data_IF_014494558303
#
_entry.id   IF_014494558303
#
_cell.length_a   1.000
_cell.length_b   1.000
_cell.length_c   1.000
_cell.angle_alpha   90.00
_cell.angle_beta   90.00
_cell.angle_gamma   90.00
#
_symmetry.space_group_name_H-M   'P 1'
#
loop_
_entity.id
_entity.type
_entity.pdbx_description
1 polymer ?
#
# COMPACT_ATOMS: atom_id res chain seq x y z
N UNK A 1 41.77 -19.26 28.53
CA UNK A 1 41.19 -19.02 27.09
C UNK A 1 39.96 -19.56 27.75
N UNK A 2 38.58 -18.73 28.14
CA UNK A 2 37.43 -18.64 28.29
C UNK A 2 36.59 -18.21 26.80
N UNK A 3 35.92 -19.03 26.17
CA UNK A 3 34.86 -18.40 25.11
C UNK A 3 33.56 -18.12 25.79
N UNK A 4 33.27 -16.50 25.98
CA UNK A 4 32.56 -16.32 26.43
C UNK A 4 31.32 -16.05 25.17
N UNK A 5 29.81 -17.12 25.20
CA UNK A 5 29.21 -16.94 24.65
C UNK A 5 28.39 -15.86 24.62
N UNK A 6 28.06 -15.18 23.15
CA UNK A 6 27.68 -13.86 22.77
C UNK A 6 26.21 -13.85 22.17
N UNK A 7 25.43 -15.15 22.33
CA UNK A 7 24.05 -15.10 21.45
C UNK A 7 23.25 -15.16 22.87
N UNK A 8 23.30 -14.63 24.01
CA UNK A 8 22.03 -14.43 24.91
C UNK A 8 21.71 -13.37 25.27
N UNK A 9 22.83 -12.18 25.37
CA UNK A 9 22.77 -11.08 25.87
C UNK A 9 21.85 -10.09 25.01
N UNK A 10 21.17 -10.04 23.80
CA UNK A 10 20.65 -9.28 22.87
C UNK A 10 19.04 -9.11 23.66
N UNK A 11 18.21 -10.08 24.40
CA UNK A 11 16.91 -9.45 24.58
C UNK A 11 17.08 -9.01 26.36
N UNK A 12 18.32 -8.66 27.07
CA UNK A 12 18.03 -8.75 28.31
C UNK A 12 18.50 -7.07 28.29
N UNK A 13 19.12 -6.51 27.47
CA UNK A 13 19.51 -5.19 27.58
C UNK A 13 19.20 -4.01 26.55
N UNK A 14 17.75 -4.05 26.58
CA UNK A 14 16.80 -3.30 26.62
C UNK A 14 15.68 -2.79 27.28
N UNK A 15 15.65 -1.77 28.00
CA UNK A 15 14.91 -1.42 28.81
C UNK A 15 14.28 -0.34 28.45
N UNK A 16 13.52 -1.11 27.58
CA UNK A 16 12.29 -0.73 26.51
C UNK A 16 11.19 -1.50 27.71
N UNK A 17 10.27 -0.38 28.08
CA UNK A 17 8.79 -0.64 29.16
C UNK A 17 8.26 -1.70 27.61
N UNK A 18 8.00 -3.29 28.11
CA UNK A 18 7.40 -3.76 27.54
C UNK A 18 5.77 -2.63 26.53
N UNK A 19 5.59 -2.63 25.82
CA UNK A 19 4.87 -2.12 24.96
C UNK A 19 3.15 -2.70 24.87
N UNK A 20 2.90 -3.27 26.32
CA UNK A 20 2.16 -3.61 26.63
C UNK A 20 0.85 -3.51 25.80
N UNK A 21 0.38 -4.11 24.85
CA UNK A 21 -1.36 -3.86 24.33
C UNK A 21 -2.37 -3.91 25.69
N UNK A 22 -2.68 -2.70 26.43
CA UNK A 22 -3.79 -2.65 27.09
C UNK A 22 -5.40 -2.38 26.38
N UNK A 23 -5.88 -3.35 26.59
CA UNK A 23 -7.39 -3.31 25.44
C UNK A 23 -8.11 -2.36 26.19
N UNK A 24 -8.06 -2.05 27.71
CA UNK A 24 -8.78 -1.06 28.41
C UNK A 24 -8.59 0.45 27.88
N UNK A 25 -7.15 1.01 26.87
CA UNK A 25 -7.93 2.07 25.97
C UNK A 25 -8.33 2.15 25.64
N UNK A 26 -9.26 1.25 24.81
CA UNK A 26 -10.21 1.28 23.87
C UNK A 26 -12.20 1.35 24.46
N UNK A 27 -12.03 1.30 25.39
CA UNK A 27 -13.80 0.88 26.01
C UNK A 27 -13.90 2.54 26.64
N UNK A 28 -14.80 3.16 26.29
CA UNK A 28 -15.64 4.89 26.62
C UNK A 28 -14.83 5.47 27.27
N UNK A 29 -15.30 7.10 27.37
CA UNK A 29 -16.89 7.29 26.93
C UNK A 29 -16.39 8.86 26.13
N UNK A 30 -17.63 8.94 25.28
CA UNK A 30 -17.69 10.57 24.46
C UNK A 30 -17.55 11.26 25.30
N UNK A 31 -16.07 11.51 26.17
CA UNK A 31 -16.08 12.86 26.96
C UNK A 31 -15.88 14.34 25.79
N UNK A 32 -16.89 15.04 26.42
CA UNK A 32 -16.81 16.34 25.66
C UNK A 32 -15.78 17.33 25.51
N UNK A 33 -14.62 16.39 24.77
CA UNK A 33 -13.68 17.19 24.18
C UNK A 33 -13.55 17.55 22.55
N UNK A 34 -14.51 18.74 22.19
CA UNK A 34 -15.16 19.40 21.04
C UNK A 34 -14.54 18.94 20.05
N UNK A 35 -15.16 17.81 18.76
CA UNK A 35 -14.28 17.13 18.14
C UNK A 35 -14.18 18.26 17.19
N UNK A 36 -12.82 18.34 16.46
CA UNK A 36 -12.38 19.08 15.51
C UNK A 36 -12.83 18.50 14.52
N UNK A 37 -13.99 18.98 13.50
CA UNK A 37 -14.23 18.93 12.21
C UNK A 37 -13.46 18.90 11.34
N UNK A 38 -12.70 20.05 11.05
CA UNK A 38 -11.86 20.91 10.22
C UNK A 38 -11.10 20.42 10.25
N UNK A 39 -9.96 19.40 10.63
CA UNK A 39 -8.50 18.94 10.95
C UNK A 39 -8.66 17.63 10.59
N UNK A 40 -7.73 17.03 9.93
CA UNK A 40 -7.88 15.47 9.93
C UNK A 40 -6.43 15.12 9.57
N UNK A 41 -6.45 13.56 9.72
CA UNK A 41 -5.31 12.98 9.65
C UNK A 41 -5.63 12.44 8.01
N UNK A 42 -4.61 12.10 7.24
CA UNK A 42 -4.66 11.86 5.64
C UNK A 42 -4.23 10.33 5.48
N UNK A 43 -4.22 9.62 4.96
CA UNK A 43 -4.02 8.26 4.24
C UNK A 43 -4.19 7.72 2.89
N UNK A 44 -3.36 6.84 2.60
CA UNK A 44 -3.78 6.78 1.16
C UNK A 44 -3.32 4.99 0.82
N UNK A 45 -4.64 4.32 0.45
CA UNK A 45 -4.22 3.37 0.02
C UNK A 45 -4.37 2.70 -1.11
N UNK A 46 -3.62 2.28 -1.83
CA UNK A 46 -4.40 1.91 -3.43
C UNK A 46 -4.10 0.28 -3.78
N UNK A 47 -4.36 -0.11 -3.15
CA UNK A 47 -4.77 -1.48 -2.74
C UNK A 47 -5.39 -2.46 -1.69
N UNK A 48 -6.10 -3.44 -1.71
CA UNK A 48 -6.23 -3.89 -0.62
C UNK A 48 -5.21 -4.32 0.36
N UNK A 49 -4.21 -4.24 0.30
CA UNK A 49 -3.08 -4.69 0.70
C UNK A 49 -2.44 -3.69 1.81
N UNK A 50 -2.04 -2.47 0.97
CA UNK A 50 -2.04 -1.37 1.70
C UNK A 50 -3.37 -0.90 2.73
N UNK A 51 -4.53 -1.17 2.27
CA UNK A 51 -5.77 -1.07 3.33
C UNK A 51 -5.73 -1.59 4.29
N UNK A 52 -4.80 -2.75 4.58
CA UNK A 52 -4.50 -3.28 5.83
C UNK A 52 -3.82 -2.72 7.05
N UNK A 53 -2.73 -1.97 6.06
CA UNK A 53 -1.83 -0.95 6.86
C UNK A 53 -2.60 0.38 7.13
N UNK A 54 -3.17 0.79 6.48
CA UNK A 54 -4.29 2.24 6.88
C UNK A 54 -5.46 2.35 7.90
N UNK A 55 -6.19 0.66 7.81
CA UNK A 55 -6.91 -0.29 9.01
C UNK A 55 -5.90 0.02 10.19
N UNK A 56 -4.79 -0.59 10.61
CA UNK A 56 -4.02 -0.35 11.63
C UNK A 56 -3.57 0.95 12.45
N UNK A 57 -3.15 1.75 11.29
CA UNK A 57 -3.00 3.19 11.06
C UNK A 57 -4.23 3.88 11.99
N UNK A 58 -5.21 3.64 11.70
CA UNK A 58 -6.33 4.31 11.80
C UNK A 58 -7.04 3.66 13.39
N UNK A 59 -7.17 2.30 13.77
CA UNK A 59 -7.07 2.08 15.32
C UNK A 59 -5.70 2.33 16.15
N UNK A 60 -4.57 2.81 15.54
CA UNK A 60 -3.75 3.29 16.41
C UNK A 60 -3.60 4.72 16.64
N UNK A 61 -4.37 5.63 15.37
CA UNK A 61 -4.83 6.79 15.81
C UNK A 61 -5.94 7.18 17.38
N UNK A 62 -7.22 6.30 16.94
CA UNK A 62 -8.25 5.99 18.13
C UNK A 62 -7.82 5.51 18.98
N UNK A 63 -6.79 4.75 19.79
CA UNK A 63 -6.41 4.29 20.95
C UNK A 63 -5.27 5.03 21.19
N UNK A 64 -5.22 6.01 21.07
CA UNK A 64 -4.14 7.19 21.45
C UNK A 64 -5.32 8.66 21.63
N UNK A 65 -6.51 8.22 21.57
CA UNK A 65 -7.35 9.31 21.06
C UNK A 65 -7.13 10.66 20.71
N UNK A 66 -6.95 10.17 19.58
CA UNK A 66 -6.86 11.60 18.78
C UNK A 66 -8.30 12.07 18.51
N UNK A 67 -8.96 13.60 18.62
CA UNK A 67 -9.86 14.63 18.20
C UNK A 67 -9.65 15.01 16.96
N UNK A 68 -8.89 14.08 16.06
CA UNK A 68 -9.42 14.46 14.42
C UNK A 68 -9.59 13.51 13.89
N UNK A 69 -10.55 14.33 12.29
CA UNK A 69 -11.27 13.49 12.02
C UNK A 69 -9.71 12.22 11.46
N UNK A 70 -10.32 11.03 10.79
CA UNK A 70 -9.57 10.18 9.84
C UNK A 70 -9.76 10.06 8.75
N UNK A 71 -9.39 10.80 7.40
CA UNK A 71 -9.70 10.32 5.85
C UNK A 71 -8.49 9.32 5.48
N UNK A 72 -9.19 8.44 4.42
CA UNK A 72 -8.67 7.63 3.63
C UNK A 72 -8.65 8.29 1.84
N UNK A 73 -7.54 8.72 1.20
CA UNK A 73 -7.69 8.15 0.21
C UNK A 73 -7.95 6.73 -0.70
N UNK A 74 -8.35 6.96 -1.88
CA UNK A 74 -8.38 4.73 -2.06
C UNK A 74 -8.67 5.09 -3.88
N UNK A 75 -8.00 4.15 -4.16
CA UNK A 75 -8.07 3.76 -5.63
C UNK A 75 -9.31 2.93 -6.56
N UNK A 76 -9.30 2.86 -7.70
CA UNK A 76 -10.99 1.91 -8.15
C UNK A 76 -10.46 0.37 -8.05
N UNK A 77 -8.76 0.20 -7.33
CA UNK A 77 -8.16 -0.78 -7.24
C UNK A 77 -8.88 -1.88 -5.52
N UNK A 78 -9.12 -1.44 -4.95
CA UNK A 78 -9.69 -0.93 -3.54
C UNK A 78 -11.11 -1.77 -3.56
N UNK A 79 -11.23 -3.05 -3.42
CA UNK A 79 -12.81 -3.86 -3.07
C UNK A 79 -13.67 -3.28 -2.59
N UNK A 80 -15.01 -3.89 -2.89
CA UNK A 80 -16.07 -3.24 -2.39
C UNK A 80 -16.47 -3.73 -0.86
N UNK A 81 -15.57 -4.80 -0.55
CA UNK A 81 -15.47 -5.36 0.53
C UNK A 81 -14.79 -4.74 1.79
N UNK A 82 -13.30 -4.48 1.22
CA UNK A 82 -12.42 -3.42 1.88
C UNK A 82 -12.62 -2.11 1.86
N UNK A 83 -13.58 -1.48 0.92
CA UNK A 83 -14.13 -0.27 0.93
C UNK A 83 -14.76 -0.01 2.16
N UNK A 84 -15.91 -1.25 2.64
CA UNK A 84 -16.79 -1.42 3.51
C UNK A 84 -16.30 -1.17 4.91
N UNK A 85 -15.20 -1.95 5.02
CA UNK A 85 -14.38 -2.26 6.43
C UNK A 85 -13.65 -0.76 6.69
N UNK A 86 -12.90 -0.06 5.62
CA UNK A 86 -12.29 1.56 5.80
C UNK A 86 -13.62 2.46 6.27
N UNK A 87 -14.79 2.36 5.46
CA UNK A 87 -15.48 3.29 5.98
C UNK A 87 -15.85 3.30 7.48
N UNK A 88 -15.92 1.76 8.27
CA UNK A 88 -16.12 1.61 9.46
C UNK A 88 -15.16 2.54 10.53
N UNK A 89 -13.63 2.28 9.92
CA UNK A 89 -12.86 2.61 10.33
C UNK A 89 -12.05 4.41 10.23
N UNK A 90 -12.45 5.21 9.34
CA UNK A 90 -12.17 6.24 8.75
C UNK A 90 -13.78 7.45 8.44
N UNK A 91 -13.73 8.29 8.69
CA UNK A 91 -15.27 9.56 9.20
C UNK A 91 -15.09 9.83 7.14
N UNK A 92 -14.22 9.74 6.49
CA UNK A 92 -14.04 9.95 5.21
C UNK A 92 -13.19 8.91 4.69
N UNK A 93 -13.64 8.25 3.51
CA UNK A 93 -13.61 7.22 2.51
C UNK A 93 -13.58 8.00 1.03
N UNK A 94 -12.17 8.79 0.59
CA UNK A 94 -12.21 9.53 -0.82
C UNK A 94 -11.88 8.38 -1.68
N UNK A 95 -12.43 8.22 -2.83
CA UNK A 95 -12.17 7.36 -4.09
C UNK A 95 -11.57 8.44 -4.84
N UNK A 96 -10.14 8.21 -5.48
CA UNK A 96 -9.65 8.89 -6.05
C UNK A 96 -9.24 8.55 -7.61
N UNK A 97 -9.78 9.15 -8.29
CA UNK A 97 -9.96 8.13 -9.66
C UNK A 97 -9.32 9.29 -11.16
N UNK A 98 -7.89 8.52 -11.14
CA UNK A 98 -7.27 9.33 -11.86
C UNK A 98 -7.21 9.19 -13.38
N UNK A 99 -8.25 8.56 -13.80
CA UNK A 99 -8.58 8.28 -15.20
C UNK A 99 -9.82 9.22 -15.48
N UNK A 100 -10.47 9.68 -14.89
CA UNK A 100 -11.85 10.26 -15.45
C UNK A 100 -11.58 11.41 -14.94
N UNK A 101 -10.41 12.16 -14.72
CA UNK A 101 -10.23 13.51 -14.65
C UNK A 101 -10.15 14.15 -15.82
N UNK A 102 -11.05 14.86 -16.76
CA UNK A 102 -11.06 15.59 -17.86
C UNK A 102 -9.73 16.38 -18.46
N UNK A 103 -8.99 16.59 -17.24
CA UNK A 103 -8.21 17.80 -17.43
C UNK A 103 -6.94 17.30 -18.47
N UNK A 104 -6.66 18.20 -19.05
CA UNK A 104 -5.38 18.37 -19.85
C UNK A 104 -4.45 18.02 -19.37
N UNK A 105 -4.20 17.95 -18.01
CA UNK A 105 -2.98 18.00 -16.89
C UNK A 105 -2.82 16.50 -16.54
N UNK A 106 -4.36 15.83 -16.47
CA UNK A 106 -4.00 14.60 -15.92
C UNK A 106 -3.94 13.45 -17.42
N UNK A 107 -4.13 14.53 -18.68
CA UNK A 107 -4.42 13.57 -19.78
C UNK A 107 -2.51 13.39 -19.91
N UNK A 108 -1.64 14.65 -19.61
CA UNK A 108 -0.13 14.60 -19.53
C UNK A 108 0.46 13.73 -18.95
N UNK A 109 -0.01 13.28 -17.77
CA UNK A 109 0.09 12.30 -16.63
C UNK A 109 0.10 10.66 -17.19
N UNK A 110 -0.66 10.39 -17.83
CA UNK A 110 -1.05 9.12 -18.61
C UNK A 110 0.18 8.62 -19.56
N UNK A 111 0.96 9.54 -19.65
CA UNK A 111 2.43 8.94 -20.49
C UNK A 111 3.18 9.22 -19.79
N UNK A 112 3.51 9.08 -18.22
CA UNK A 112 4.46 8.49 -16.79
C UNK A 112 3.82 7.94 -16.11
N UNK A 113 3.60 6.54 -16.44
CA UNK A 113 2.88 5.59 -15.82
C UNK A 113 3.81 5.64 -14.05
N UNK A 114 4.76 5.60 -14.38
CA UNK A 114 5.35 5.90 -12.84
C UNK A 114 5.16 6.51 -11.71
N UNK A 115 4.35 7.65 -11.94
CA UNK A 115 3.97 8.71 -10.99
C UNK A 115 2.60 8.12 -10.39
N UNK A 116 1.98 7.43 -10.70
CA UNK A 116 1.20 7.15 -10.38
C UNK A 116 0.36 7.08 -9.41
N UNK A 117 0.89 6.11 -8.34
CA UNK A 117 1.14 6.01 -6.71
C UNK A 117 1.62 7.76 -6.60
N UNK A 118 2.32 8.42 -6.50
CA UNK A 118 2.69 9.79 -7.14
C UNK A 118 1.73 11.08 -6.59
N UNK A 119 0.84 10.98 -7.81
CA UNK A 119 -0.40 11.59 -7.98
C UNK A 119 -1.33 11.05 -7.42
N UNK A 120 -1.98 10.04 -6.95
CA UNK A 120 -2.89 9.88 -6.06
C UNK A 120 -2.73 10.31 -4.77
N UNK A 121 -1.57 10.61 -4.22
CA UNK A 121 -1.03 11.15 -3.18
C UNK A 121 -1.23 12.62 -3.00
N UNK A 122 -0.89 13.28 -4.20
CA UNK A 122 -0.96 14.33 -4.12
C UNK A 122 -2.78 15.15 -4.02
N UNK A 123 -3.36 14.08 -3.98
CA UNK A 123 -4.98 14.51 -4.26
C UNK A 123 -5.14 14.65 -2.83
N UNK A 124 -4.75 14.58 -1.73
CA UNK A 124 -4.69 14.86 0.04
C UNK A 124 -4.95 16.52 -0.46
N UNK A 125 -4.32 17.29 -1.28
CA UNK A 125 -4.55 18.89 -1.03
C UNK A 125 -5.92 19.64 -1.70
N UNK A 126 -6.65 18.01 -2.52
CA UNK A 126 -7.84 18.88 -2.96
C UNK A 126 -8.90 18.62 -1.55
N UNK A 127 -8.52 17.97 -0.72
CA UNK A 127 -9.45 17.76 0.58
C UNK A 127 -9.41 19.43 0.89
N UNK A 128 -10.10 20.40 0.18
CA UNK A 128 -10.55 21.56 0.66
C UNK A 128 -11.48 22.07 1.93
N UNK A 129 -12.43 21.10 2.19
CA UNK A 129 -13.47 20.94 3.33
C UNK A 129 -12.22 21.02 4.89
N UNK A 130 -11.19 21.06 5.01
CA UNK A 130 -10.36 20.64 5.99
C UNK A 130 -9.38 22.33 5.94
N UNK A 131 -9.19 22.40 6.99
CA UNK A 131 -8.12 23.65 7.44
C UNK A 131 -6.94 23.41 7.25
N UNK A 132 -6.60 22.13 7.96
CA UNK A 132 -4.83 21.48 8.41
C UNK A 132 -5.42 20.05 8.19
N UNK A 133 -4.34 19.26 7.68
CA UNK A 133 -4.18 17.86 7.84
C UNK A 133 -2.69 17.40 7.69
N UNK A 134 -2.57 16.26 8.70
CA UNK A 134 -1.45 15.49 8.57
C UNK A 134 -1.17 14.39 7.74
N UNK A 135 -1.04 14.32 6.42
CA UNK A 135 -0.16 13.03 5.55
C UNK A 135 0.16 12.09 6.82
N UNK A 136 -0.16 10.95 6.74
CA UNK A 136 0.65 9.76 7.00
C UNK A 136 0.79 8.83 6.12
N UNK A 137 1.71 7.90 5.86
CA UNK A 137 1.58 6.65 4.73
C UNK A 137 1.13 5.95 5.30
N UNK A 138 0.60 4.36 4.92
CA UNK A 138 -0.23 3.73 5.34
C UNK A 138 0.53 2.76 6.18
N UNK A 139 2.02 2.59 6.19
CA UNK A 139 2.96 1.82 6.85
C UNK A 139 3.41 2.82 7.72
N UNK A 140 2.81 3.56 8.52
CA UNK A 140 3.39 4.50 9.45
C UNK A 140 2.23 3.86 10.82
N UNK A 141 2.58 3.56 11.92
CA UNK A 141 2.14 3.22 13.21
C UNK A 141 1.97 4.54 14.48
N UNK A 142 1.12 4.71 14.94
CA UNK A 142 1.26 5.61 16.26
C UNK A 142 1.51 4.82 17.21
N UNK A 143 1.98 5.48 17.95
CA UNK A 143 2.43 5.04 19.57
C UNK A 143 2.01 5.56 20.81
N UNK A 144 1.81 7.08 20.27
CA UNK A 144 0.85 8.29 21.25
C UNK A 144 0.53 9.30 21.02
N UNK A 145 -0.35 10.01 21.64
CA UNK A 145 -0.88 11.07 20.39
C UNK A 145 -0.13 12.22 19.88
N UNK A 146 -0.98 12.53 18.90
CA UNK A 146 0.25 13.72 18.07
C UNK A 146 -0.12 15.04 17.58
N UNK A 147 -1.69 15.07 17.99
CA UNK A 147 -2.56 15.98 17.77
C UNK A 147 -1.92 17.72 17.70
N UNK A 148 -1.04 17.64 18.60
CA UNK A 148 0.31 19.00 18.38
C UNK A 148 0.38 19.16 16.96
N UNK A 149 0.72 18.43 15.96
CA UNK A 149 0.78 18.52 14.75
C UNK A 149 0.21 19.51 14.02
N UNK A 150 -0.98 19.65 14.63
CA UNK A 150 -1.75 20.92 13.79
C UNK A 150 -1.78 21.87 13.95
N UNK A 151 -0.61 22.45 15.32
CA UNK A 151 -0.20 23.60 15.23
C UNK A 151 0.60 23.78 14.09
N UNK A 152 1.24 23.00 13.58
CA UNK A 152 2.51 23.43 12.94
C UNK A 152 2.11 23.69 10.98
N UNK A 153 2.92 24.79 10.06
CA UNK A 153 2.73 25.15 9.17
C UNK A 153 2.91 24.37 7.92
N UNK A 154 1.82 24.76 7.04
CA UNK A 154 2.64 23.55 5.63
C UNK A 154 4.30 24.27 4.97
N UNK A 155 5.23 23.38 4.70
CA UNK A 155 5.15 22.10 4.38
C UNK A 155 5.74 21.87 5.67
N UNK A 156 5.49 21.29 7.00
CA UNK A 156 6.37 20.66 8.15
C UNK A 156 6.49 19.40 7.84
N UNK A 157 7.53 18.65 7.75
CA UNK A 157 8.05 17.51 8.12
C UNK A 157 9.13 17.08 8.53
N UNK A 158 9.75 15.65 8.56
CA UNK A 158 10.84 14.66 9.29
C UNK A 158 12.15 15.13 8.46
N UNK A 159 13.06 15.40 8.87
CA UNK A 159 14.40 15.05 7.87
C UNK A 159 14.41 13.42 7.58
N UNK A 160 14.77 13.24 6.41
CA UNK A 160 15.30 11.58 6.06
C UNK A 160 16.43 11.50 6.38
N UNK A 161 16.73 10.30 6.77
CA UNK A 161 17.29 9.62 7.91
C UNK A 161 18.95 9.22 6.44
N UNK A 162 18.22 9.00 4.85
CA UNK A 162 19.24 9.27 4.38
C UNK A 162 20.52 10.23 3.38
N UNK A 163 19.41 10.94 3.35
CA UNK A 163 19.57 12.70 3.03
C UNK A 163 18.58 13.44 4.16
N UNK A 164 19.51 14.29 4.89
CA UNK A 164 19.06 15.10 6.01
C UNK A 164 18.59 16.56 5.51
N UNK A 165 19.21 16.73 4.26
CA UNK A 165 18.68 18.10 3.33
C UNK A 165 17.10 18.00 2.76
N UNK A 166 16.89 16.59 2.57
CA UNK A 166 15.43 16.08 2.04
C UNK A 166 14.77 15.80 3.58
N UNK A 167 13.08 16.30 3.14
CA UNK A 167 12.74 15.60 4.16
C UNK A 167 11.98 14.29 3.87
N UNK A 168 11.41 13.29 4.68
CA UNK A 168 10.40 12.30 4.53
C UNK A 168 9.15 12.40 4.08
N UNK A 169 8.89 11.98 3.09
CA UNK A 169 7.21 12.22 2.33
C UNK A 169 6.29 11.45 3.65
N UNK A 170 6.72 10.56 4.38
CA UNK A 170 5.70 9.72 5.03
C UNK A 170 5.06 10.19 6.16
N UNK A 171 5.08 11.72 6.41
CA UNK A 171 4.53 12.26 7.73
C UNK A 171 4.97 13.74 7.38
N UNK A 172 4.04 14.62 6.62
CA UNK A 172 4.26 15.92 7.13
C UNK A 172 2.43 16.63 7.60
N UNK A 173 2.81 17.76 7.41
CA UNK A 173 1.79 19.11 7.69
C UNK A 173 1.44 19.77 6.54
N UNK A 174 0.21 19.53 6.11
CA UNK A 174 0.10 20.55 4.87
C UNK A 174 -1.23 21.45 4.89
N UNK A 175 -1.79 22.28 3.90
CA UNK A 175 -3.07 23.01 3.84
C UNK A 175 -3.21 22.27 2.48
N UNK A 176 -4.61 21.89 2.71
CA UNK A 176 -5.57 21.59 1.54
C UNK A 176 -5.52 22.63 0.96
N UNK A 177 -5.53 22.83 -0.42
CA UNK A 177 -5.68 23.76 -1.57
C UNK A 177 -5.71 23.16 -2.93
N UNK A 178 -6.43 24.00 -3.39
CA UNK A 178 -6.98 23.12 -4.99
C UNK A 178 -6.20 24.38 -6.40
N UNK A 179 -5.54 25.39 -5.52
CA UNK A 179 -4.22 26.54 -6.38
C UNK A 179 -2.97 25.43 -5.81
N UNK A 180 -2.33 24.93 -4.45
CA UNK A 180 -1.39 24.13 -4.35
C UNK A 180 -1.39 22.96 -4.95
N UNK A 181 -2.71 21.60 -5.37
CA UNK A 181 -2.98 20.88 -5.75
C UNK A 181 -2.06 21.19 -7.67
N UNK A 182 -2.94 22.08 -8.16
CA UNK A 182 -2.42 22.63 -9.87
C UNK A 182 -1.47 23.10 -9.79
N UNK A 183 -0.45 23.45 -8.62
CA UNK A 183 0.67 23.70 -8.80
C UNK A 183 1.98 22.86 -8.87
N UNK A 184 1.20 21.82 -7.81
CA UNK A 184 1.58 20.56 -7.74
C UNK A 184 2.18 19.45 -9.31
N UNK A 185 0.68 19.69 -9.12
CA UNK A 185 0.11 18.65 -10.96
C UNK A 185 1.05 19.64 -12.21
N UNK A 186 1.51 20.37 -12.29
CA UNK A 186 1.61 21.08 -12.86
C UNK A 186 3.44 20.91 -12.92
N UNK A 187 3.93 21.59 -11.85
CA UNK A 187 5.21 21.28 -11.30
C UNK A 187 5.90 19.64 -12.03
N UNK A 188 5.22 18.69 -11.42
CA UNK A 188 5.15 17.04 -11.62
C UNK A 188 5.65 16.99 -13.38
N UNK A 189 4.77 18.03 -13.86
CA UNK A 189 4.41 17.25 -15.75
C UNK A 189 5.55 18.04 -16.32
N UNK A 190 6.51 19.33 -15.24
CA UNK A 190 7.59 19.88 -16.00
C UNK A 190 8.73 19.00 -15.86
N UNK A 191 8.74 19.08 -14.82
CA UNK A 191 10.25 18.48 -13.68
C UNK A 191 10.19 16.86 -13.34
N UNK A 192 9.46 16.24 -13.10
CA UNK A 192 9.23 14.68 -12.79
C UNK A 192 9.08 15.09 -11.41
N UNK A 193 10.03 13.46 -10.70
CA UNK A 193 10.87 13.33 -9.40
C UNK A 193 11.71 12.86 -10.00
N UNK A 194 12.62 12.83 -8.84
CA UNK A 194 14.25 12.69 -9.04
C UNK A 194 14.41 11.22 -8.58
N UNK A 195 13.27 10.81 -8.07
CA UNK A 195 13.14 8.96 -6.99
C UNK A 195 12.12 8.35 -7.77
N UNK A 196 11.40 8.84 -8.23
CA UNK A 196 10.35 8.58 -9.36
C UNK A 196 9.55 8.26 -8.41
N UNK A 197 9.63 8.85 -6.97
CA UNK A 197 8.26 8.79 -5.84
C UNK A 197 7.94 10.45 -5.70
N UNK A 198 6.82 10.41 -4.75
CA UNK A 198 6.07 11.84 -4.01
C UNK A 198 7.63 12.48 -3.44
N UNK A 199 8.43 11.75 -2.66
CA UNK A 199 9.35 11.99 -1.95
C UNK A 199 10.31 13.72 -2.78
N UNK A 200 10.68 12.65 -3.88
CA UNK A 200 11.51 13.58 -4.43
C UNK A 200 11.14 14.50 -5.22
N UNK A 201 9.34 14.77 -5.91
CA UNK A 201 8.74 15.51 -6.29
C UNK A 201 8.50 16.77 -5.17
N UNK A 202 8.20 16.17 -4.16
CA UNK A 202 7.58 17.47 -2.87
C UNK A 202 9.08 18.12 -2.49
N UNK A 203 10.10 17.08 -2.63
CA UNK A 203 11.39 18.55 -1.89
C UNK A 203 11.73 18.71 -3.33
N UNK A 204 11.55 18.38 -4.28
CA UNK A 204 12.16 20.12 -5.27
C UNK A 204 10.99 20.73 -5.06
N UNK A 205 9.75 20.71 -4.96
CA UNK A 205 8.71 21.37 -5.19
C UNK A 205 8.96 22.76 -3.66
N UNK A 206 8.96 21.88 -2.49
CA UNK A 206 9.26 22.69 -1.35
C UNK A 206 10.75 22.86 -1.05
N UNK A 207 11.62 23.37 -2.01
CA UNK A 207 12.90 23.27 -1.58
C UNK A 207 13.86 23.81 -0.91
N UNK A 208 13.26 25.09 -0.53
CA UNK A 208 13.07 26.13 0.98
C UNK A 208 12.86 24.80 2.08
N UNK A 209 12.46 24.16 2.53
CA UNK A 209 11.88 23.22 3.48
C UNK A 209 13.52 22.81 4.43
N UNK A 210 14.96 22.73 3.96
CA UNK A 210 15.97 22.47 4.51
C UNK A 210 16.54 23.79 5.26
N UNK A 211 16.20 24.98 4.28
CA UNK A 211 17.28 26.20 5.18
C UNK A 211 16.33 27.52 5.51
N UNK A 212 14.95 27.07 4.94
CA UNK A 212 14.02 28.43 5.17
C UNK A 212 14.08 28.69 6.83
N UNK A 213 13.23 27.23 7.29
CA UNK A 213 12.45 28.23 8.71
C UNK A 213 12.51 26.71 9.60
N UNK A 214 13.63 26.75 10.37
CA UNK A 214 13.64 25.74 11.37
C UNK A 214 12.20 24.74 12.30
N UNK A 215 11.22 25.70 12.20
CA UNK A 215 9.76 25.96 13.11
C UNK A 215 8.86 24.39 12.40
N UNK A 216 9.57 24.73 10.82
CA UNK A 216 8.79 23.51 9.98
C UNK A 216 9.33 22.12 10.19
N UNK A 217 10.89 22.22 10.55
CA UNK A 217 11.51 20.67 10.91
C UNK A 217 10.79 20.45 11.96
N UNK A 218 10.30 19.19 11.91
CA UNK A 218 9.35 17.88 12.84
C UNK A 218 10.73 17.41 13.33
N UNK A 219 10.52 17.06 14.51
CA UNK A 219 11.49 16.14 15.91
C UNK A 219 11.52 14.61 14.77
N UNK A 220 12.27 14.17 14.72
CA UNK A 220 12.36 12.52 14.43
C UNK A 220 11.86 11.48 14.75
N UNK A 221 10.86 11.85 16.43
CA UNK A 221 9.64 11.32 16.69
C UNK A 221 8.62 11.23 16.40
N UNK A 222 7.95 11.77 15.30
CA UNK A 222 7.17 12.21 14.65
C UNK A 222 7.01 11.66 13.41
N UNK A 223 8.12 10.71 12.79
CA UNK A 223 8.55 10.21 11.85
C UNK A 223 9.76 8.72 11.76
N UNK A 224 9.60 7.88 12.77
CA UNK A 224 11.02 7.52 13.32
C UNK A 224 11.04 6.42 12.35
N UNK A 225 11.64 6.07 11.46
CA UNK A 225 12.11 5.15 10.39
C UNK A 225 12.05 4.00 11.45
N UNK A 226 12.08 2.75 11.21
CA UNK A 226 12.03 1.46 11.81
C UNK A 226 13.38 1.03 12.24
N UNK A 227 14.41 0.91 10.92
CA UNK A 227 15.70 0.60 10.65
C UNK A 227 16.66 1.44 11.64
N UNK A 228 16.18 2.87 12.28
CA UNK A 228 16.91 3.59 12.80
C UNK A 228 17.18 2.32 14.74
N UNK A 229 16.41 1.44 15.08
CA UNK A 229 16.56 0.67 16.19
C UNK A 229 17.55 0.16 15.89
N UNK A 230 18.13 -0.32 14.96
CA UNK A 230 19.76 -0.89 14.90
C UNK A 230 20.97 0.08 14.32
N UNK A 231 20.64 0.78 13.44
CA UNK A 231 21.40 1.72 12.28
C UNK A 231 22.11 2.63 12.97
N UNK A 232 21.02 3.47 14.45
CA UNK A 232 21.71 4.04 15.30
C UNK A 232 21.48 4.01 16.75
N UNK A 233 21.81 2.55 17.24
CA UNK A 233 20.98 1.84 18.54
C UNK A 233 21.28 2.96 19.93
N UNK A 234 22.33 3.51 20.12
CA UNK A 234 22.57 4.81 21.18
C UNK A 234 21.74 5.77 21.16
N UNK A 235 21.28 6.02 20.30
CA UNK A 235 20.49 7.12 20.10
C UNK A 235 18.84 6.83 20.31
N UNK A 236 18.46 5.32 19.73
CA UNK A 236 17.20 4.78 19.42
C UNK A 236 17.13 4.24 21.51
N UNK A 237 18.09 3.59 21.87
CA UNK A 237 18.02 3.96 23.20
C UNK A 237 17.90 4.80 24.40
N UNK A 238 18.17 6.10 23.53
CA UNK A 238 18.35 7.43 24.96
C UNK A 238 16.55 8.07 24.41
N UNK A 239 16.14 8.02 23.32
CA UNK A 239 15.38 8.93 22.68
C UNK A 239 13.90 8.35 22.16
N UNK A 240 14.41 6.77 22.34
CA UNK A 240 13.14 6.10 21.47
C UNK A 240 12.23 5.64 22.21
N UNK A 241 11.98 5.60 23.74
CA UNK A 241 10.86 6.16 24.51
C UNK A 241 9.93 7.40 24.28
N UNK A 242 10.60 7.90 23.43
CA UNK A 242 9.75 9.16 23.62
C UNK A 242 9.06 9.34 22.20
N UNK A 243 9.50 8.24 21.01
CA UNK A 243 9.13 8.06 19.66
C UNK A 243 7.18 8.28 19.94
N UNK A 244 6.74 9.08 19.03
CA UNK A 244 5.22 8.97 18.66
C UNK A 244 4.41 8.37 17.25
N UNK A 245 5.27 8.66 16.12
CA UNK A 245 5.06 7.98 15.05
C UNK A 245 6.30 6.65 14.70
N UNK A 246 5.93 5.65 14.13
CA UNK A 246 7.25 4.42 13.54
C UNK A 246 6.70 4.08 11.89
N UNK A 247 7.64 4.58 11.39
CA UNK A 247 7.67 4.57 9.63
C UNK A 247 8.60 2.98 9.21
N UNK A 248 7.31 2.41 8.97
CA UNK A 248 7.80 1.02 8.49
C UNK A 248 8.76 1.04 7.05
N UNK A 249 9.81 1.93 7.07
CA UNK A 249 10.23 1.66 5.67
C UNK A 249 11.30 0.53 5.55
N UNK A 250 11.27 0.21 4.08
CA UNK A 250 11.43 -0.73 3.07
C UNK A 250 10.59 -1.47 2.52
N UNK A 251 11.17 -2.30 1.98
CA UNK A 251 10.16 -3.56 0.97
C UNK A 251 9.45 -4.60 1.63
N UNK A 252 9.83 -4.72 2.84
CA UNK A 252 9.70 -5.90 3.98
C UNK A 252 8.01 -5.00 5.03
N UNK A 253 6.67 -4.67 4.37
CA UNK A 253 5.89 -4.56 5.12
C UNK A 253 5.47 -5.46 6.50
N UNK A 254 4.61 -4.91 7.79
CA UNK A 254 4.64 -5.28 8.62
C UNK A 254 3.50 -6.58 8.41
N UNK A 255 2.62 -5.86 7.26
CA UNK A 255 2.07 -6.99 6.87
C UNK A 255 2.13 -8.54 6.14
N UNK A 256 3.29 -8.30 5.43
CA UNK A 256 4.56 -9.45 4.88
C UNK A 256 5.08 -10.50 6.29
N UNK A 257 5.38 -9.97 7.65
CA UNK A 257 5.59 -11.06 8.67
C UNK A 257 4.74 -11.86 8.85
N UNK A 258 5.47 -13.21 9.30
CA UNK A 258 4.83 -13.99 9.68
C UNK A 258 4.03 -13.82 11.16
N UNK A 259 2.51 -14.13 11.74
CA UNK A 259 1.83 -14.35 13.18
C UNK A 259 1.87 -15.54 13.94
N UNK A 260 2.61 -16.33 15.07
CA UNK A 260 2.25 -17.16 15.57
C UNK A 260 0.93 -17.33 15.85
N UNK A 261 -0.06 -17.38 15.78
CA UNK A 261 -1.50 -17.69 16.72
C UNK A 261 -1.33 -18.54 18.10
N UNK A 262 -0.55 -19.47 17.69
CA UNK A 262 -0.36 -20.07 19.23
C UNK A 262 0.60 -18.91 20.25
N UNK A 263 1.33 -18.36 20.16
CA UNK A 263 2.76 -17.51 21.07
C UNK A 263 1.67 -16.50 21.13
N UNK A 264 0.79 -15.82 19.94
CA UNK A 264 0.86 -14.73 20.17
C UNK A 264 2.06 -13.54 19.81
N UNK A 265 2.41 -14.14 19.15
CA UNK A 265 4.07 -13.29 18.53
C UNK A 265 4.19 -13.33 17.46
N UNK A 266 4.97 -12.46 16.74
CA UNK A 266 5.18 -11.96 15.33
C UNK A 266 6.70 -12.77 15.19
N UNK A 267 6.69 -13.24 13.90
CA UNK A 267 7.81 -13.89 13.76
C UNK A 267 8.69 -12.68 12.72
N UNK A 268 9.71 -12.37 12.60
CA UNK A 268 10.41 -11.45 12.06
C UNK A 268 11.40 -12.04 11.14
N UNK A 269 11.34 -11.85 9.99
CA UNK A 269 12.91 -11.79 8.87
C UNK A 269 13.90 -11.51 9.50
N UNK A 270 15.08 -12.25 9.04
CA UNK A 270 16.18 -12.21 10.12
C UNK A 270 16.96 -11.02 9.58
N UNK A 271 16.52 -10.10 8.83
CA UNK A 271 17.15 -8.70 8.87
C UNK A 271 16.16 -7.83 9.77
N UNK A 272 14.66 -7.67 9.99
CA UNK A 272 14.20 -7.35 10.89
C UNK A 272 14.05 -7.58 12.28
N UNK A 273 15.03 -8.44 12.91
CA UNK A 273 14.72 -8.74 14.44
C UNK A 273 14.64 -7.45 15.20
N UNK A 274 15.55 -6.00 14.97
CA UNK A 274 15.78 -4.87 15.76
C UNK A 274 14.01 -4.07 15.74
N UNK A 275 13.00 -4.48 14.86
CA UNK A 275 11.78 -3.85 14.73
C UNK A 275 10.87 -4.77 15.62
N UNK A 276 11.10 -5.83 16.47
CA UNK A 276 10.42 -6.71 17.30
C UNK A 276 9.23 -6.14 17.62
N UNK A 277 9.46 -5.35 18.68
CA UNK A 277 8.65 -4.66 19.75
C UNK A 277 7.64 -3.73 18.81
N UNK A 278 8.05 -3.06 17.80
CA UNK A 278 7.20 -2.35 17.22
C UNK A 278 6.34 -3.23 15.83
N UNK A 279 6.89 -4.57 15.49
CA UNK A 279 6.00 -5.22 14.41
C UNK A 279 4.85 -5.82 15.20
N UNK A 280 5.27 -6.77 16.34
CA UNK A 280 4.51 -6.90 17.64
C UNK A 280 3.64 -5.66 17.97
N UNK A 281 3.39 -4.62 18.33
CA UNK A 281 2.52 -3.71 18.28
C UNK A 281 1.74 -4.03 17.11
N UNK A 282 2.37 -3.32 15.87
CA UNK A 282 1.28 -3.46 14.61
C UNK A 282 0.04 -4.93 14.57
N UNK A 283 1.32 -6.01 14.69
CA UNK A 283 0.25 -7.19 14.81
C UNK A 283 -0.85 -7.91 15.87
N UNK A 284 -0.75 -7.02 16.92
CA UNK A 284 -1.25 -7.40 17.95
C UNK A 284 -2.98 -6.33 17.64
N UNK A 285 -2.61 -5.07 17.55
CA UNK A 285 -4.02 -4.59 16.47
C UNK A 285 -4.49 -4.76 15.69
N UNK A 286 -3.78 -5.60 14.43
CA UNK A 286 -4.43 -6.09 13.56
C UNK A 286 -5.13 -7.36 13.69
N UNK A 287 -4.57 -8.02 14.91
CA UNK A 287 -5.36 -9.25 15.45
C UNK A 287 -6.68 -9.16 16.47
N UNK A 288 -6.44 -7.86 17.25
CA UNK A 288 -7.65 -7.79 17.53
C UNK A 288 -8.51 -6.88 16.87
N UNK A 289 -8.19 -6.07 15.81
CA UNK A 289 -9.54 -4.62 15.32
C UNK A 289 -10.08 -5.09 14.22
N UNK A 290 -8.92 -5.57 13.27
CA UNK A 290 -8.66 -5.63 11.38
C UNK A 290 -9.02 -7.08 11.44
N UNK A 291 -8.08 -8.17 11.37
CA UNK A 291 -8.76 -9.36 11.07
C UNK A 291 -10.02 -10.14 11.53
N UNK A 292 -10.60 -9.97 13.11
CA UNK A 292 -12.19 -10.38 12.78
C UNK A 292 -12.98 -9.99 12.24
N UNK A 293 -12.35 -9.00 11.30
CA UNK A 293 -13.53 -8.31 10.79
C UNK A 293 -13.62 -8.53 9.24
N UNK A 294 -11.87 -8.65 8.99
CA UNK A 294 -11.87 -9.62 7.30
C UNK A 294 -12.74 -9.94 6.70
N UNK A 295 -12.59 -10.11 5.34
CA UNK A 295 -13.86 -11.30 4.60
C UNK A 295 -12.75 -11.88 3.75
N UNK A 296 -12.75 -13.17 3.21
CA UNK A 296 -12.52 -14.21 2.30
C UNK A 296 -12.64 -13.75 1.26
N UNK A 297 -13.45 -12.69 1.05
CA UNK A 297 -13.78 -12.24 -0.52
C UNK A 297 -12.59 -10.71 -0.84
N UNK A 298 -11.93 -10.92 0.37
CA UNK A 298 -10.75 -9.08 -0.19
C UNK A 298 -9.65 -10.12 -0.86
N UNK A 299 -9.03 -8.96 -1.52
CA UNK A 299 -8.16 -9.21 -2.37
C UNK A 299 -6.69 -9.32 -1.87
N UNK A 300 -6.02 -10.71 -3.14
CA UNK A 300 -4.74 -11.17 -2.17
C UNK A 300 -4.28 -11.49 -1.03
N UNK A 301 -3.37 -10.67 -0.57
CA UNK A 301 -2.64 -10.79 0.62
C UNK A 301 -3.96 -10.45 2.36
N UNK A 302 -4.85 -9.66 1.75
CA UNK A 302 -6.15 -9.67 2.83
C UNK A 302 -6.97 -10.48 2.65
N UNK A 303 -7.45 -11.07 1.63
CA UNK A 303 -7.97 -12.02 1.45
C UNK A 303 -7.46 -13.77 2.52
N UNK A 304 -5.96 -13.89 2.36
CA UNK A 304 -5.53 -14.54 2.85
C UNK A 304 -5.35 -14.64 4.48
N UNK A 305 -4.99 -13.45 4.85
CA UNK A 305 -4.95 -13.01 6.65
C UNK A 305 -6.29 -13.05 6.82
N UNK A 306 -7.42 -12.19 6.04
CA UNK A 306 -8.54 -13.13 6.76
C UNK A 306 -8.78 -14.53 7.16
N UNK A 307 -8.11 -15.82 6.62
CA UNK A 307 -8.34 -16.83 6.77
C UNK A 307 -7.88 -17.32 8.22
N UNK A 308 -6.80 -16.48 8.74
CA UNK A 308 -6.12 -17.00 10.05
C UNK A 308 -7.37 -16.87 11.37
N UNK A 309 -7.03 -18.41 11.31
CA UNK A 309 -8.22 -19.07 12.36
C UNK A 309 -7.02 -19.52 12.94
N UNK A 310 -7.53 -19.93 14.35
CA UNK A 310 -6.61 -21.27 15.51
C UNK A 310 -7.13 -22.41 15.33
N UNK A 311 -6.55 -23.13 14.54
CA UNK A 311 -6.67 -24.14 14.46
C UNK A 311 -6.99 -25.02 15.25
N UNK A 312 -7.52 -26.22 16.13
CA UNK A 312 -7.70 -27.27 16.87
C UNK A 312 -6.58 -28.01 17.13
N UNK A 313 -5.69 -28.52 18.32
CA UNK A 313 -4.57 -29.31 18.38
C UNK A 313 -5.25 -31.00 17.19
N UNK A 314 -5.95 -30.85 17.01
CA UNK A 314 -6.97 -32.21 16.72
C UNK A 314 -7.05 -32.13 14.76
N UNK A 315 -6.75 -30.91 14.58
CA UNK A 315 -6.71 -30.60 13.37
C UNK A 315 -5.42 -30.00 13.02
N UNK A 316 -4.61 -29.75 13.33
CA UNK A 316 -3.15 -29.90 13.10
C UNK A 316 -2.74 -31.00 13.04
N UNK A 317 -3.20 -32.00 13.56
CA UNK A 317 -2.26 -34.24 12.95
C UNK A 317 -2.94 -34.48 12.20
N UNK A 318 -4.29 -33.91 11.84
CA UNK A 318 -4.99 -34.12 10.79
C UNK A 318 -3.88 -33.24 9.16
N UNK A 319 -2.66 -32.32 9.45
CA UNK A 319 -2.70 -31.18 8.30
C UNK A 319 -1.03 -31.53 8.27
N UNK A 320 -0.34 -32.45 9.20
CA UNK A 320 1.19 -33.07 9.09
C UNK A 320 1.25 -33.87 8.28
N UNK A 321 0.56 -34.06 6.93
CA UNK A 321 1.20 -34.85 5.49
C UNK A 321 1.05 -33.88 4.57
N UNK A 322 0.89 -32.52 4.76
CA UNK A 322 0.63 -30.97 3.78
C UNK A 322 1.53 -30.01 4.22
N UNK A 323 2.78 -29.88 5.06
CA UNK A 323 2.91 -28.98 5.21
C UNK A 323 4.24 -28.46 4.07
N UNK A 324 3.64 -27.38 3.17
CA UNK A 324 4.00 -26.58 2.24
C UNK A 324 3.95 -25.53 1.30
N UNK A 325 2.45 -25.27 1.71
CA UNK A 325 1.85 -23.84 1.28
C UNK A 325 1.74 -22.72 2.54
N UNK A 326 2.42 -21.36 2.50
CA UNK A 326 1.42 -20.47 1.15
C UNK A 326 2.64 -19.24 0.71
N UNK A 327 3.20 -19.44 -0.46
CA UNK A 327 3.47 -18.19 -0.88
C UNK A 327 2.36 -18.73 -2.21
N UNK A 328 1.58 -17.93 -2.54
CA UNK A 328 1.03 -18.14 -3.92
C UNK A 328 1.29 -18.05 -5.33
N UNK A 329 0.84 -18.22 -6.42
CA UNK A 329 1.70 -18.02 -7.33
C UNK A 329 2.04 -16.57 -7.53
N UNK A 330 1.51 -15.36 -6.78
CA UNK A 330 1.54 -14.30 -6.74
C UNK A 330 2.96 -13.64 -6.26
N UNK A 331 3.32 -14.40 -5.48
CA UNK A 331 4.60 -13.94 -4.27
C UNK A 331 5.91 -14.44 -5.43
N UNK A 332 5.63 -15.87 -5.82
CA UNK A 332 6.98 -16.38 -6.61
C UNK A 332 6.85 -15.59 -8.10
N UNK A 333 5.58 -14.79 -8.75
CA UNK A 333 5.88 -14.08 -9.59
C UNK A 333 6.75 -12.84 -8.89
N UNK A 334 6.26 -11.96 -8.27
CA UNK A 334 6.98 -10.46 -7.09
C UNK A 334 8.61 -11.78 -6.83
N UNK A 335 8.78 -12.67 -6.19
CA UNK A 335 9.85 -12.71 -6.34
C UNK A 335 10.71 -13.24 -7.54
N UNK A 336 10.08 -13.26 -8.92
CA UNK A 336 10.81 -13.42 -10.28
C UNK A 336 11.01 -11.83 -10.35
N UNK A 337 9.87 -10.88 -10.55
CA UNK A 337 10.25 -9.70 -10.36
C UNK A 337 11.47 -8.80 -10.13
N UNK A 338 12.00 -9.14 -9.13
CA UNK A 338 12.77 -8.52 -7.82
C UNK A 338 14.14 -9.57 -7.95
N UNK A 339 14.04 -10.43 -9.05
CA UNK A 339 15.16 -11.04 -9.29
C UNK A 339 16.11 -11.95 -7.88
N UNK A 340 15.00 -12.31 -7.11
CA UNK A 340 15.04 -13.10 -6.09
C UNK A 340 14.55 -14.62 -5.88
N UNK A 341 14.90 -15.28 -7.22
CA UNK A 341 14.78 -16.25 -8.28
C UNK A 341 14.88 -17.67 -7.13
N UNK A 342 13.98 -18.39 -6.71
CA UNK A 342 14.12 -20.24 -6.26
C UNK A 342 15.06 -20.92 -7.43
N UNK A 343 16.46 -20.31 -7.49
CA UNK A 343 17.32 -21.41 -8.64
C UNK A 343 17.23 -23.07 -8.20
N UNK A 344 17.18 -23.73 -6.38
CA UNK A 344 16.96 -24.41 -6.13
C UNK A 344 15.97 -25.65 -6.15
N UNK A 345 14.43 -24.69 -5.80
CA UNK A 345 13.99 -25.49 -5.97
C UNK A 345 12.36 -25.62 -6.72
N UNK A 346 11.51 -24.87 -6.90
CA UNK A 346 10.31 -24.28 -7.47
C UNK A 346 10.62 -24.00 -8.88
N UNK A 347 11.93 -22.79 -8.83
CA UNK A 347 12.14 -22.44 -10.06
C UNK A 347 13.59 -22.91 -10.61
N UNK A 348 14.05 -24.12 -10.12
CA UNK A 348 15.38 -24.67 -10.84
C UNK A 348 15.39 -24.93 -12.05
N UNK A 349 16.33 -24.85 -12.91
CA UNK A 349 16.19 -24.89 -14.46
C UNK A 349 15.70 -26.45 -14.87
N UNK A 350 15.75 -27.22 -14.42
CA UNK A 350 15.19 -28.61 -14.51
C UNK A 350 13.90 -28.52 -14.66
N UNK A 351 12.92 -27.61 -13.96
CA UNK A 351 11.37 -27.58 -13.73
C UNK A 351 10.82 -26.48 -15.08
N UNK A 352 12.14 -25.30 -15.32
CA UNK A 352 11.39 -24.37 -16.15
C UNK A 352 11.56 -24.96 -17.71
N UNK A 353 12.94 -25.68 -17.70
CA UNK A 353 12.98 -26.33 -19.18
C UNK A 353 11.80 -27.65 -19.41
N UNK A 354 11.54 -28.09 -18.41
CA UNK A 354 9.97 -29.38 -18.63
C UNK A 354 8.77 -28.38 -18.54
N UNK A 355 8.68 -27.22 -18.53
CA UNK A 355 7.44 -26.97 -18.52
C UNK A 355 7.52 -26.13 -20.02
N UNK A 356 9.05 -25.73 -20.38
CA UNK A 356 9.20 -25.17 -22.15
C UNK A 356 8.67 -26.16 -22.95
N UNK A 357 9.33 -27.60 -22.50
CA UNK A 357 9.47 -28.73 -23.28
C UNK A 357 8.19 -29.09 -23.59
N UNK A 358 6.77 -29.03 -22.28
CA UNK A 358 5.80 -29.48 -22.19
C UNK A 358 4.91 -28.36 -23.25
N UNK A 359 5.55 -27.18 -23.36
CA UNK A 359 4.27 -26.00 -24.07
C UNK A 359 5.05 -26.10 -25.57
N UNK A 360 6.16 -26.83 -25.87
CA UNK A 360 6.44 -26.93 -27.30
C UNK A 360 5.99 -28.53 -27.68
N UNK A 361 5.60 -29.16 -26.62
CA UNK A 361 4.84 -30.46 -27.46
C UNK A 361 3.91 -30.39 -27.57
N UNK A 362 2.54 -29.67 -26.70
CA UNK A 362 1.71 -29.14 -26.78
C UNK A 362 1.19 -28.50 -28.48
N UNK A 363 0.78 -29.55 -28.93
CA UNK A 363 0.12 -29.19 -30.67
C UNK A 363 -1.37 -27.90 -30.31
N UNK A 364 -1.24 -26.75 -31.43
CA UNK A 364 -2.23 -26.12 -30.61
C UNK A 364 -3.66 -26.74 -31.07
N UNK A 365 -4.85 -26.65 -30.39
CA UNK A 365 -5.47 -27.45 -29.93
C UNK A 365 -6.99 -26.29 -31.25
N UNK A 366 -7.48 -26.94 -32.23
CA UNK A 366 -7.89 -26.26 -32.80
C UNK A 366 -9.46 -25.83 -32.21
N UNK A 367 -9.74 -24.31 -32.45
CA UNK A 367 -11.72 -24.15 -32.30
C UNK A 367 -12.59 -24.87 -32.78
N UNK A 368 -12.97 -25.64 -31.57
CA UNK A 368 -14.11 -26.46 -31.57
C UNK A 368 -15.75 -24.96 -32.29
N UNK A 369 -15.97 -25.01 -33.41
CA UNK A 369 -16.70 -24.84 -33.50
C UNK A 369 -17.94 -25.27 -33.36
N UNK A 370 -19.19 -24.60 -32.45
CA UNK A 370 -19.91 -25.16 -32.18
C UNK A 370 -21.46 -25.18 -33.79
N UNK A 371 -21.51 -26.55 -33.92
CA UNK A 371 -22.46 -26.89 -35.38
C UNK A 371 -23.89 -26.84 -34.29
N UNK A 372 -24.32 -26.02 -34.70
CA UNK A 372 -26.05 -25.87 -34.77
C UNK A 372 -26.45 -26.73 -35.63
N UNK A 373 -27.61 -27.41 -35.13
CA UNK A 373 -28.26 -28.68 -35.99
C UNK A 373 -29.12 -27.73 -36.71
N UNK A 374 -29.07 -28.20 -38.21
CA UNK A 374 -29.69 -28.02 -39.45
C UNK A 374 -30.77 -29.05 -39.05
N UNK A 375 -31.93 -29.71 -39.05
CA UNK A 375 -32.54 -30.57 -39.98
C UNK A 375 -33.22 -30.08 -41.06
N UNK A 376 -32.72 -31.18 -41.90
CA UNK A 376 -33.33 -30.76 -43.27
C UNK A 376 -35.21 -31.62 -43.25
N UNK A 377 -35.33 -30.25 -43.94
CA UNK A 377 -36.88 -30.63 -44.82
C UNK A 377 -36.96 -30.40 -46.27
N UNK A 378 -37.52 -31.20 -47.12
CA UNK A 378 -37.66 -30.83 -48.54
C UNK A 378 -38.68 -29.93 -48.97
N UNK A 379 -38.44 -29.64 -50.18
CA UNK A 379 -39.05 -28.95 -51.73
C UNK A 379 -40.26 -28.06 -51.28
N UNK A 380 -40.20 -27.24 -52.51
CA UNK A 380 -41.37 -26.49 -52.58
C UNK A 380 -40.92 -24.94 -53.58
N UNK A 381 -41.52 -25.64 -55.04
CA UNK A 381 -40.99 -24.92 -56.44
C UNK A 381 -41.63 -23.48 -56.18
N UNK A 382 -41.07 -22.55 -56.88
CA UNK A 382 -41.65 -21.75 -58.04
C UNK A 382 -40.84 -20.43 -58.04
N UNK A 383 -40.36 -19.95 -59.11
CA UNK A 383 -40.72 -18.82 -60.04
C UNK A 383 -39.80 -17.35 -59.59
N UNK A 384 -39.06 -16.72 -60.72
CA UNK A 384 -38.47 -15.93 -61.29
C UNK A 384 -38.44 -14.64 -60.81
N UNK A 385 -37.33 -14.15 -62.02
CA UNK A 385 -36.84 -12.60 -62.61
C UNK A 385 -35.99 -12.22 -61.83
N UNK A 386 -34.98 -11.27 -62.17
CA UNK A 386 -34.63 -11.15 -63.56
C UNK A 386 -33.14 -10.30 -63.56
N UNK A 387 -32.28 -10.73 -64.16
CA UNK A 387 -31.37 -9.46 -65.07
C UNK A 387 -30.66 -8.12 -64.22
N UNK A 388 -29.38 -8.09 -64.66
CA UNK A 388 -28.39 -8.15 -65.90
C UNK A 388 -26.79 -7.50 -65.10
N UNK A 389 -26.54 -8.16 -65.45
CA UNK A 389 -24.70 -7.46 -65.06
C UNK A 389 -24.51 -6.84 -66.59
N UNK A 390 -22.95 -6.73 -67.01
CA UNK A 390 -22.03 -5.11 -66.18
C UNK A 390 -21.66 -4.51 -67.33
N UNK A 391 -20.09 -4.00 -67.86
CA UNK A 391 -18.68 -3.76 -67.03
C UNK A 391 -18.40 -2.18 -66.82
N UNK A 392 -17.45 -2.34 -66.32
CA UNK A 392 -16.02 -1.63 -66.76
C UNK A 392 -15.48 -0.46 -67.60
N UNK A 393 -15.49 0.82 -67.98
CA UNK A 393 -13.68 1.53 -68.12
C UNK A 393 -13.29 2.26 -68.16
N UNK A 394 -11.95 2.72 -67.72
CA UNK A 394 -10.50 3.29 -68.02
C UNK A 394 -11.33 4.67 -68.67
N UNK A 395 -10.32 5.56 -68.55
CA UNK A 395 -9.33 6.23 -68.82
C UNK A 395 -8.87 7.78 -68.49
N UNK A 396 -7.71 8.29 -68.24
CA UNK A 396 -6.92 9.15 -68.61
C UNK A 396 -7.49 10.70 -67.92
N UNK A 397 -6.55 11.43 -67.49
CA UNK A 397 -5.08 12.23 -67.70
C UNK A 397 -5.44 13.95 -68.25
N UNK A 398 -4.13 14.20 -67.44
CA UNK A 398 -3.95 15.71 -67.84
C UNK A 398 -4.59 16.87 -67.57
N UNK A 399 -3.98 17.70 -67.60
CA UNK A 399 -3.16 18.89 -66.84
C UNK A 399 -2.81 20.10 -66.64
N UNK A 400 -2.33 21.14 -65.99
CA UNK A 400 -2.46 22.11 -66.29
C UNK A 400 -3.58 23.05 -65.47
N UNK A 401 -3.45 23.69 -64.79
CA UNK A 401 -2.16 25.21 -64.66
C UNK A 401 -1.79 25.45 -63.16
#
# INVERSE_FOLDING_TARGET
MNTLNITTDLTAAAGCLSMRFDSACYERESGDAGEVTDEAYVTLATDDTYSLGALVLAHSLKRVHTSRQLVILITSSVTTQMRSLLAQAFDLVEEVNLLDSRDPANLALLNRPELGVTFTKLHCWRLVQFKKCVFMDSDTLVLQNCDELFSKEELSAVPDVGWPDCFNSGVFVFVPSEATYNALITFAGEHGSFDGGDQGLLNLYFHDWATKDITKHLSFIYNMNSNVSYTYLPAYKQFGKDVKIVHFLGPVKPWHHTFNLLTGQVQPHAHSQHMFDHLQFWWELFMTHVQPKLFPECAGLAGEMSKLTIKTAEELRRTHADQTVYGGSEARQYAWERGQIDYMGEDAFANIQKKLDSAMTAAPAEPVVAEGTHQEKKAGDKQASGTKTPPSAKSKKQSKK
#
